data_IF_240895286420
#
_entry.id   IF_240895286420
#
_cell.length_a   1.000
_cell.length_b   1.000
_cell.length_c   1.000
_cell.angle_alpha   90.00
_cell.angle_beta   90.00
_cell.angle_gamma   90.00
#
_symmetry.space_group_name_H-M   'P 1'
#
loop_
_entity.id
_entity.type
_entity.pdbx_description
1 polymer ?
#
# COMPACT_ATOMS: atom_id res chain seq x y z
N UNK A 1 -7.60 17.66 -9.91
CA UNK A 1 -6.53 18.74 -9.91
C UNK A 1 -5.11 18.28 -9.93
N UNK A 2 -4.35 17.60 -11.43
CA UNK A 2 -2.99 17.16 -11.46
C UNK A 2 -2.47 18.75 -11.15
N UNK A 3 -1.72 18.47 -10.37
CA UNK A 3 -0.35 19.72 -10.32
C UNK A 3 0.56 18.61 -10.02
N UNK A 4 2.00 19.24 -11.10
CA UNK A 4 3.28 18.84 -11.31
C UNK A 4 3.62 18.54 -9.90
N UNK A 5 3.60 19.63 -9.19
CA UNK A 5 4.26 19.81 -8.04
C UNK A 5 3.99 18.87 -6.86
N UNK A 6 2.45 18.76 -6.70
CA UNK A 6 2.19 17.83 -5.99
C UNK A 6 2.39 16.11 -6.44
N UNK A 7 2.27 15.55 -7.57
CA UNK A 7 2.54 14.42 -8.17
C UNK A 7 3.99 13.91 -7.60
N UNK A 8 4.96 15.38 -8.25
CA UNK A 8 6.10 14.92 -7.95
C UNK A 8 6.64 14.68 -6.52
N UNK A 9 6.69 15.35 -5.27
CA UNK A 9 6.35 15.32 -4.17
C UNK A 9 5.51 13.85 -3.83
N UNK A 10 4.71 13.71 -4.39
CA UNK A 10 4.32 12.10 -3.89
C UNK A 10 5.22 10.38 -4.48
N UNK A 11 5.48 11.39 -5.93
CA UNK A 11 6.38 10.55 -6.62
C UNK A 11 8.08 9.93 -5.39
N UNK A 12 8.43 10.93 -5.16
CA UNK A 12 9.58 10.85 -4.14
C UNK A 12 9.18 10.55 -2.98
N UNK A 13 8.09 10.71 -2.26
CA UNK A 13 7.17 9.90 -1.35
C UNK A 13 7.38 8.37 -1.42
N UNK A 14 7.04 8.08 -2.85
CA UNK A 14 6.54 6.57 -3.25
C UNK A 14 8.08 5.94 -3.44
N UNK A 15 9.29 6.64 -3.98
CA UNK A 15 10.66 6.06 -4.08
C UNK A 15 11.27 6.02 -2.59
N UNK A 16 11.04 6.84 -1.46
CA UNK A 16 11.38 6.49 -0.37
C UNK A 16 10.34 5.69 0.30
N UNK A 17 9.55 5.59 0.00
CA UNK A 17 8.55 4.17 0.56
C UNK A 17 8.95 2.65 0.45
N UNK A 18 9.39 3.22 -0.97
CA UNK A 18 10.00 1.79 -1.86
C UNK A 18 11.38 1.24 -1.19
N UNK A 19 12.15 2.21 -1.20
CA UNK A 19 13.62 2.06 -0.58
C UNK A 19 14.31 1.72 0.41
N UNK A 20 13.14 2.37 1.81
CA UNK A 20 12.50 2.32 2.99
C UNK A 20 12.49 1.03 3.39
N UNK A 21 12.37 0.78 2.84
CA UNK A 21 12.13 -1.56 3.09
C UNK A 21 13.46 -1.74 3.64
N UNK A 22 14.74 -1.59 2.75
CA UNK A 22 15.91 -1.65 2.95
C UNK A 22 16.23 -1.56 4.09
N UNK A 23 15.47 -0.85 4.91
CA UNK A 23 16.38 -0.17 5.65
C UNK A 23 15.80 -1.67 7.33
N UNK A 24 14.82 -2.22 7.25
CA UNK A 24 13.90 -3.16 7.81
C UNK A 24 14.88 -4.36 7.70
N UNK A 25 15.48 -4.77 6.94
CA UNK A 25 16.28 -5.98 6.67
C UNK A 25 17.70 -6.22 6.36
N UNK A 26 18.72 -4.97 6.20
CA UNK A 26 19.83 -4.68 6.17
C UNK A 26 20.50 -4.27 7.41
N UNK A 27 19.66 -3.53 8.30
CA UNK A 27 20.40 -3.32 9.68
C UNK A 27 20.06 -4.16 10.15
N UNK A 28 20.82 -5.08 11.35
CA UNK A 28 20.46 -5.55 12.45
C UNK A 28 19.90 -4.70 13.68
N UNK A 29 18.94 -3.82 13.51
CA UNK A 29 18.30 -2.65 14.64
C UNK A 29 16.93 -3.33 14.95
N UNK A 30 16.33 -4.09 14.03
CA UNK A 30 15.01 -4.69 13.87
C UNK A 30 14.84 -6.22 13.84
N UNK A 31 14.18 -6.96 14.70
CA UNK A 31 13.88 -8.47 14.54
C UNK A 31 13.34 -8.74 13.21
N UNK A 32 13.23 -9.36 13.00
CA UNK A 32 12.54 -10.54 11.48
C UNK A 32 11.14 -10.04 11.78
N UNK A 33 10.48 -10.06 12.63
CA UNK A 33 8.87 -9.71 12.92
C UNK A 33 8.25 -8.35 12.70
N UNK A 34 9.66 -7.01 13.85
CA UNK A 34 9.53 -5.72 13.36
C UNK A 34 9.68 -5.21 11.90
N UNK A 35 10.54 -6.17 11.11
CA UNK A 35 10.89 -5.53 9.68
C UNK A 35 9.76 -6.10 9.12
N UNK A 36 9.45 -7.70 9.03
CA UNK A 36 7.87 -7.65 8.76
C UNK A 36 6.92 -7.04 8.45
N UNK A 37 6.38 -6.66 9.47
CA UNK A 37 5.51 -5.86 10.16
C UNK A 37 5.78 -4.17 9.57
N UNK A 38 7.07 -4.05 9.60
CA UNK A 38 7.41 -2.35 8.69
C UNK A 38 7.05 -2.67 7.65
N UNK A 39 7.59 -3.18 6.87
CA UNK A 39 7.10 -3.67 5.74
C UNK A 39 5.53 -3.73 5.25
N UNK A 40 5.16 -4.17 5.94
CA UNK A 40 3.51 -4.14 5.17
C UNK A 40 2.77 -2.71 5.88
N UNK A 41 3.35 -2.32 6.35
CA UNK A 41 3.16 -1.07 7.06
C UNK A 41 3.42 0.20 5.93
N UNK A 42 4.58 0.12 5.14
CA UNK A 42 5.17 0.62 4.48
C UNK A 42 4.32 0.70 3.04
N UNK A 43 3.86 -0.41 2.78
CA UNK A 43 3.39 -1.29 1.54
C UNK A 43 2.02 -0.58 1.19
N UNK A 44 0.53 -0.80 2.86
CA UNK A 44 -0.13 -0.38 2.63
C UNK A 44 -0.22 1.61 2.65
N UNK A 45 1.10 2.12 2.92
CA UNK A 45 0.77 3.54 2.80
C UNK A 45 1.38 3.91 1.37
N UNK A 46 2.03 3.23 0.74
CA UNK A 46 2.75 3.23 -0.70
C UNK A 46 1.18 2.83 -1.72
N UNK A 47 0.48 2.07 -1.50
CA UNK A 47 -0.63 1.46 -2.14
C UNK A 47 -1.72 2.47 -2.42
N UNK A 48 -2.07 2.89 -0.57
CA UNK A 48 -2.58 4.04 -0.55
C UNK A 48 -2.36 5.37 -1.07
N UNK A 49 -1.35 5.95 -1.16
CA UNK A 49 -0.82 6.81 -2.00
C UNK A 49 -0.74 6.79 -3.75
N UNK A 50 -0.90 5.55 -4.64
CA UNK A 50 -1.26 5.57 -6.05
C UNK A 50 -2.45 5.32 -6.37
N UNK A 51 -3.14 4.42 -5.21
CA UNK A 51 -4.42 4.53 -5.36
C UNK A 51 -5.37 6.21 -5.46
N UNK A 52 -5.57 7.03 -3.91
CA UNK A 52 -5.40 7.95 -3.81
C UNK A 52 -5.08 9.18 -5.44
N UNK A 53 -3.74 8.98 -5.28
CA UNK A 53 -3.67 10.67 -6.44
C UNK A 53 -3.04 9.80 -7.65
N UNK A 54 -2.23 8.73 -7.84
CA UNK A 54 -1.90 8.14 -9.67
C UNK A 54 -3.07 7.41 -10.07
N UNK A 55 -3.89 6.75 -9.75
CA UNK A 55 -5.26 5.95 -9.90
C UNK A 55 -6.89 7.09 -9.91
N UNK A 56 -6.07 8.04 -9.20
CA UNK A 56 -7.40 9.45 -8.87
C UNK A 56 -8.16 9.11 -8.37
N UNK A 57 -8.60 8.15 -7.47
CA UNK A 57 -9.91 7.56 -6.82
C UNK A 57 -9.93 8.92 -5.72
N UNK A 58 -9.42 9.64 -5.36
CA UNK A 58 -9.91 10.50 -4.75
C UNK A 58 -10.52 11.69 -5.40
N UNK A 59 -10.69 11.79 -6.54
CA UNK A 59 -11.43 12.48 -7.69
C UNK A 59 -12.76 11.89 -8.04
N UNK A 60 -12.66 10.26 -8.30
CA UNK A 60 -13.63 9.49 -8.66
C UNK A 60 -15.34 9.80 -7.25
N UNK A 61 -16.22 9.48 -8.07
CA UNK A 61 -17.79 9.45 -7.27
C UNK A 61 -17.34 8.71 -6.09
N UNK A 62 -17.80 9.03 -4.56
CA UNK A 62 -17.32 7.98 -3.91
C UNK A 62 -18.30 6.27 -4.05
N UNK A 63 -18.97 6.44 -5.03
CA UNK A 63 -19.29 5.10 -5.12
C UNK A 63 -18.48 4.00 -5.92
N UNK A 64 -17.73 4.76 -6.43
CA UNK A 64 -16.15 4.06 -6.98
C UNK A 64 -15.30 3.55 -5.87
N UNK A 65 -15.52 4.71 -4.91
CA UNK A 65 -14.57 4.10 -3.42
C UNK A 65 -14.99 3.18 -2.88
N UNK A 66 -16.63 3.10 -2.68
CA UNK A 66 -17.24 1.65 -1.77
C UNK A 66 -16.80 0.40 -2.44
N UNK A 67 -16.78 0.83 -3.89
CA UNK A 67 -16.48 -0.37 -4.76
C UNK A 67 -15.08 -1.25 -4.80
N UNK A 68 -14.28 -0.01 -4.91
CA UNK A 68 -12.79 -0.46 -4.75
C UNK A 68 -12.33 -1.27 -3.23
N UNK A 69 -12.97 -0.12 -1.53
CA UNK A 69 -13.32 -0.79 -0.30
C UNK A 69 -13.60 -2.28 -0.26
N UNK A 70 -14.91 -2.74 -0.99
CA UNK A 70 -15.25 -3.87 -1.49
C UNK A 70 -14.06 -4.60 -1.77
N UNK A 71 -14.09 -4.26 -2.85
CA UNK A 71 -13.23 -5.57 -3.63
C UNK A 71 -11.66 -5.98 -2.62
N UNK A 72 -10.98 -5.05 -1.42
CA UNK A 72 -9.68 -5.05 -1.27
C UNK A 72 -10.84 -6.11 0.12
N UNK A 73 -11.68 -5.93 0.29
CA UNK A 73 -12.04 -6.54 1.30
C UNK A 73 -12.53 -8.01 0.91
N UNK A 74 -13.11 -8.42 -0.16
CA UNK A 74 -13.16 -9.59 -1.32
C UNK A 74 -11.99 -10.38 -1.12
N UNK A 75 -10.89 -9.84 -1.58
CA UNK A 75 -9.46 -10.06 -1.63
C UNK A 75 -8.72 -11.08 -0.64
N UNK A 76 -9.23 -9.87 0.88
CA UNK A 76 -8.97 -10.83 2.24
C UNK A 76 -9.77 -11.95 2.38
N UNK A 77 -10.82 -11.67 2.15
CA UNK A 77 -11.73 -13.31 2.13
C UNK A 77 -11.14 -14.59 1.72
N UNK A 78 -10.40 -13.89 -0.15
CA UNK A 78 -10.25 -14.74 -0.70
C UNK A 78 -8.80 -15.52 -0.30
N UNK A 79 -8.03 -14.80 0.28
CA UNK A 79 -6.97 -14.95 1.09
C UNK A 79 -6.78 -15.90 1.96
N UNK A 80 -7.92 -15.79 2.91
CA UNK A 80 -7.95 -16.87 3.72
C UNK A 80 -8.72 -17.60 3.49
N UNK A 81 -9.50 -17.57 2.79
CA UNK A 81 -9.99 -19.27 1.94
C UNK A 81 -8.98 -19.54 1.65
N UNK A 82 -7.90 -19.52 0.74
CA UNK A 82 -6.95 -20.16 0.36
C UNK A 82 -5.90 -20.78 1.02
N UNK A 83 -5.92 -20.32 2.60
CA UNK A 83 -5.39 -20.45 3.27
C UNK A 83 -5.66 -21.72 4.36
N UNK A 84 -7.40 -22.02 4.12
CA UNK A 84 -7.69 -23.49 3.90
C UNK A 84 -7.34 -24.20 2.98
N UNK A 85 -7.59 -24.06 2.22
CA UNK A 85 -7.72 -25.23 0.48
C UNK A 85 -6.41 -25.49 0.57
N UNK A 86 -5.56 -25.30 1.47
CA UNK A 86 -3.82 -26.23 0.85
C UNK A 86 -3.45 -26.96 2.13
N UNK A 87 -4.36 -27.08 3.08
CA UNK A 87 -4.06 -28.34 4.50
C UNK A 87 -5.40 -29.20 3.95
#
# INVERSE_FOLDING_TARGET
MADIRTYTLIYIALVALATGKFVFFHFDAFTYQMALIGTIILAIVKVGLIAGYFQHLREEPRSISYVMATAVFMVFLLTIAAGYSIQ
#
